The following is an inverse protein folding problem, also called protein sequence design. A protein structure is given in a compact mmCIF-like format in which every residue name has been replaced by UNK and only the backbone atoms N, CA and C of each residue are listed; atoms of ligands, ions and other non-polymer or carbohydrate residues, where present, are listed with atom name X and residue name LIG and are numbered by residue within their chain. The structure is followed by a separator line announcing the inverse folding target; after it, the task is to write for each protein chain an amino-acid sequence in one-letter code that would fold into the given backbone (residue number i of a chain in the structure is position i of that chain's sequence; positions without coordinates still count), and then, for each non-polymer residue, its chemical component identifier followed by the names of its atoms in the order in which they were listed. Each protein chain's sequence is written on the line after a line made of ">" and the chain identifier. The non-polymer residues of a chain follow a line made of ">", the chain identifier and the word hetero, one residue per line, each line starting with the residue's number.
data_IF_352330352051
#
_entry.id   IF_352330352051
#
_cell.length_a   1.000
_cell.length_b   1.000
_cell.length_c   1.000
_cell.angle_alpha   90.00
_cell.angle_beta   90.00
_cell.angle_gamma   90.00
#
_symmetry.space_group_name_H-M   'P 1'
#
loop_
_entity.id
_entity.type
_entity.pdbx_description
1 polymer ?
#
# COMPACT_ATOMS: atom_id res chain seq x y z
N UNK A 1 -0.87 2.91 9.50
CA UNK A 1 -0.40 1.96 8.22
C UNK A 1 0.68 1.51 8.87
N UNK A 2 0.23 0.16 7.81
CA UNK A 2 0.85 -0.70 7.88
C UNK A 2 1.59 -0.92 6.67
N UNK A 3 2.97 -1.65 6.95
CA UNK A 3 3.37 -2.22 5.61
C UNK A 3 3.75 -3.69 5.32
N UNK A 4 3.00 -4.39 4.86
CA UNK A 4 3.46 -5.66 4.71
C UNK A 4 3.80 -6.24 2.83
N UNK A 5 3.21 -6.78 2.50
CA UNK A 5 4.22 -7.62 0.91
C UNK A 5 4.68 -8.38 1.44
N UNK A 6 5.58 -8.64 0.29
CA UNK A 6 6.72 -9.59 -0.32
C UNK A 6 8.01 -8.78 0.08
N UNK A 7 8.23 -8.00 -0.51
CA UNK A 7 9.91 -7.04 -0.23
C UNK A 7 9.82 -6.17 -0.46
N UNK A 8 10.97 -5.78 0.06
CA UNK A 8 11.49 -4.13 -0.06
C UNK A 8 10.52 -3.51 1.48
N UNK A 9 10.45 -4.27 2.13
CA UNK A 9 9.78 -3.73 3.44
C UNK A 9 10.00 -2.87 4.09
N UNK A 10 11.37 -2.71 4.44
CA UNK A 10 12.27 -1.43 4.93
C UNK A 10 11.92 0.12 4.48
N UNK A 11 11.90 -0.41 2.61
CA UNK A 11 12.51 0.69 1.74
C UNK A 11 10.86 1.50 1.85
N UNK A 12 9.49 0.79 2.03
CA UNK A 12 8.74 1.13 1.61
C UNK A 12 8.10 1.83 2.79
N UNK A 13 8.43 1.66 3.90
CA UNK A 13 8.35 1.82 5.57
C UNK A 13 8.91 3.47 5.50
N UNK A 14 10.32 3.59 5.11
CA UNK A 14 11.04 4.61 5.12
C UNK A 14 10.44 5.79 4.44
N UNK A 15 10.44 5.70 2.92
CA UNK A 15 8.96 6.17 1.78
C UNK A 15 8.21 7.04 2.67
N UNK A 16 7.50 6.09 3.31
CA UNK A 16 6.14 6.61 3.89
C UNK A 16 6.40 7.22 5.19
N UNK A 17 7.74 6.93 5.33
CA UNK A 17 7.89 7.71 6.99
C UNK A 17 8.24 9.31 6.46
N UNK A 18 9.05 9.32 5.74
CA UNK A 18 9.64 10.62 5.03
C UNK A 18 8.67 11.80 4.50
N UNK A 19 7.58 11.27 4.36
CA UNK A 19 6.30 11.83 3.66
C UNK A 19 5.53 12.28 5.47
N UNK A 20 4.95 10.93 5.96
CA UNK A 20 4.25 11.05 7.51
C UNK A 20 4.61 11.93 8.60
N UNK A 21 6.17 11.61 8.31
CA UNK A 21 6.92 12.26 9.54
C UNK A 21 6.14 11.57 10.92
N UNK A 22 5.71 12.38 12.72
CA UNK A 22 5.35 11.88 13.34
C UNK A 22 3.38 11.52 13.48
N UNK A 23 2.91 12.39 11.98
CA UNK A 23 1.61 12.31 11.72
C UNK A 23 0.60 10.93 11.67
N UNK A 24 1.16 10.05 11.24
CA UNK A 24 0.59 8.84 11.44
C UNK A 24 1.59 7.78 12.33
N UNK A 25 1.53 6.92 12.75
CA UNK A 25 2.15 5.37 13.07
C UNK A 25 2.39 4.58 12.13
N UNK A 26 3.71 3.52 11.46
CA UNK A 26 3.99 3.47 10.41
C UNK A 26 4.75 1.98 10.82
N UNK A 27 4.29 0.79 11.21
CA UNK A 27 4.87 -0.96 11.60
C UNK A 27 4.70 -1.10 10.37
N UNK A 28 6.12 -2.17 10.32
CA UNK A 28 6.04 -3.37 8.68
C UNK A 28 5.60 -5.12 10.14
N UNK A 29 5.11 -5.73 9.15
CA UNK A 29 4.25 -6.45 9.71
C UNK A 29 4.45 -8.06 8.66
N UNK A 30 4.49 -9.19 8.63
CA UNK A 30 4.43 -10.07 7.98
C UNK A 30 2.98 -9.75 7.49
N UNK A 31 2.64 -10.15 6.00
CA UNK A 31 1.74 -10.51 5.47
C UNK A 31 0.26 -10.16 5.55
N UNK A 32 0.12 -11.45 6.42
CA UNK A 32 -1.01 -11.80 7.04
C UNK A 32 -1.25 -10.97 7.81
N UNK A 33 -0.08 -10.97 9.13
CA UNK A 33 -0.82 -9.73 10.16
C UNK A 33 -0.98 -8.38 9.88
N UNK A 34 -0.40 -7.92 8.79
CA UNK A 34 -0.55 -6.63 7.98
C UNK A 34 -1.91 -6.25 7.62
N UNK A 35 -2.50 -7.67 6.88
CA UNK A 35 -3.78 -7.46 6.18
C UNK A 35 -5.05 -7.54 7.10
N UNK A 36 -4.67 -8.27 8.78
CA UNK A 36 -5.42 -8.24 9.70
C UNK A 36 -5.74 -7.51 10.10
N UNK A 37 -4.41 -6.55 10.42
CA UNK A 37 -4.40 -5.45 11.48
C UNK A 37 -5.19 -3.91 10.77
N UNK A 38 -5.46 -4.21 9.38
CA UNK A 38 -6.30 -3.45 8.88
C UNK A 38 -7.88 -3.43 8.95
N UNK A 39 -8.44 -5.43 8.76
CA UNK A 39 -9.66 -5.93 8.78
C UNK A 39 -10.12 -5.29 10.16
N UNK A 40 -9.22 -5.55 11.20
CA UNK A 40 -9.97 -5.86 12.93
C UNK A 40 -9.82 -3.98 13.02
N UNK A 41 -9.36 -2.97 12.19
CA UNK A 41 -9.59 -1.77 12.55
C UNK A 41 -8.55 -1.44 13.37
N UNK A 42 -7.34 -2.28 13.49
CA UNK A 42 -6.04 -1.56 13.95
C UNK A 42 -5.59 -0.71 13.39
N UNK A 43 -5.20 -1.14 11.94
CA UNK A 43 -4.78 -0.05 10.87
C UNK A 43 -5.65 -0.11 10.25
N UNK A 44 -5.38 1.53 9.18
CA UNK A 44 -6.03 2.02 8.36
C UNK A 44 -6.13 1.91 7.26
N UNK A 45 -4.63 1.72 6.93
CA UNK A 45 -4.21 1.42 5.55
C UNK A 45 -3.11 0.44 5.33
N UNK A 46 -3.15 -0.41 4.28
CA UNK A 46 -1.96 -1.69 4.13
C UNK A 46 -1.33 -0.91 3.03
N UNK A 47 -0.12 -1.15 2.83
CA UNK A 47 0.89 -1.09 2.05
C UNK A 47 1.81 -2.27 1.74
N UNK A 48 2.26 -2.77 0.54
CA UNK A 48 2.65 -3.68 0.07
C UNK A 48 3.57 -3.90 -1.58
N UNK A 49 4.82 -3.94 -1.46
CA UNK A 49 5.13 -4.11 -2.72
C UNK A 49 5.60 -5.85 -2.96
N UNK A 50 5.55 -5.76 -4.24
CA UNK A 50 6.23 -7.37 -4.58
C UNK A 50 7.22 -7.49 -5.91
N UNK A 51 7.07 -8.33 -6.67
CA UNK A 51 7.58 -7.73 -8.15
C UNK A 51 6.70 -7.95 -8.90
N UNK A 52 5.65 -8.95 -8.95
CA UNK A 52 4.48 -8.45 -9.79
C UNK A 52 3.26 -7.22 -9.56
N UNK A 53 3.49 -6.51 -8.38
CA UNK A 53 2.21 -5.56 -8.34
C UNK A 53 1.19 -5.61 -7.89
N UNK A 54 0.32 -6.76 -7.55
CA UNK A 54 -0.74 -7.01 -7.37
C UNK A 54 -0.68 -8.34 -6.68
N UNK A 55 -0.33 -9.49 -7.77
CA UNK A 55 -0.62 -10.90 -7.37
C UNK A 55 0.27 -11.56 -5.56
N UNK A 56 1.15 -10.98 -5.74
CA UNK A 56 2.35 -11.18 -4.31
C UNK A 56 1.71 -10.03 -3.14
N UNK A 57 1.66 -9.28 -3.31
CA UNK A 57 1.65 -8.01 -2.11
C UNK A 57 0.08 -7.36 -2.35
N UNK A 58 -0.88 -8.07 -2.81
CA UNK A 58 -2.13 -7.82 -2.03
C UNK A 58 -3.08 -9.45 -2.47
N UNK A 59 -2.50 -10.26 -2.50
CA UNK A 59 -3.33 -11.14 -2.27
C UNK A 59 -3.79 -11.78 -0.93
N UNK A 60 -2.94 -11.39 0.41
CA UNK A 60 -3.60 -11.91 1.82
C UNK A 60 -4.61 -10.81 1.97
N UNK A 61 -4.20 -9.46 1.63
CA UNK A 61 -5.37 -8.21 1.61
C UNK A 61 -6.18 -8.25 0.80
N UNK A 62 -6.56 -9.09 -0.23
CA UNK A 62 -7.59 -9.63 -0.97
C UNK A 62 -8.66 -10.50 -0.13
N UNK A 63 -8.04 -11.37 0.14
CA UNK A 63 -8.43 -12.34 0.62
C UNK A 63 -9.38 -12.08 1.82
N UNK A 64 -8.69 -11.19 3.08
CA UNK A 64 -8.99 -10.62 3.96
C UNK A 64 -10.05 -9.40 4.13
N UNK A 65 -9.55 -8.48 3.46
CA UNK A 65 -10.55 -7.56 2.86
C UNK A 65 -11.25 -7.20 2.03
N UNK A 66 -11.55 -7.81 0.91
CA UNK A 66 -11.82 -8.33 -0.57
C UNK A 66 -11.78 -7.13 -1.06
N UNK A 67 -11.67 -7.75 -2.69
CA UNK A 67 -11.24 -7.19 -3.74
C UNK A 67 -11.62 -5.48 -4.14
N UNK A 68 -12.85 -5.03 -2.94
CA UNK A 68 -13.22 -3.86 -3.64
C UNK A 68 -12.24 -3.04 -2.41
N UNK A 69 -11.78 -3.38 -2.04
CA UNK A 69 -11.43 -2.60 -0.68
C UNK A 69 -9.56 -2.80 -1.20
N UNK A 70 -9.33 -3.09 -2.14
CA UNK A 70 -7.56 -3.25 -2.85
C UNK A 70 -7.23 -2.27 -3.80
N UNK A 71 -6.60 -1.79 -4.18
CA UNK A 71 -5.92 -1.70 -5.10
C UNK A 71 -4.57 -1.91 -5.74
N UNK A 72 -3.98 -2.14 -7.22
CA UNK A 72 -2.79 -2.28 -7.67
C UNK A 72 -2.39 -1.43 -8.42
N UNK A 73 -1.67 -0.50 -8.03
CA UNK A 73 -1.43 1.21 -8.49
C UNK A 73 -0.21 0.65 -9.86
N UNK A 74 0.54 -0.41 -9.49
CA UNK A 74 1.84 -0.19 -10.41
C UNK A 74 2.17 -2.03 -11.03
N UNK A 75 2.46 -2.20 -11.84
CA UNK A 75 2.79 -3.70 -12.33
C UNK A 75 4.08 -3.21 -12.72
N UNK A 76 5.04 -4.79 -13.22
CA UNK A 76 6.32 -4.53 -13.99
C UNK A 76 6.11 -3.39 -15.33
N UNK A 77 7.21 -2.79 -15.77
CA UNK A 77 6.65 -2.02 -16.93
C UNK A 77 5.57 -0.96 -16.92
N UNK A 78 5.08 -0.78 -16.18
CA UNK A 78 3.65 0.30 -16.05
C UNK A 78 3.31 0.58 -14.78
N UNK A 79 2.57 1.82 -14.74
CA UNK A 79 2.09 2.47 -13.33
C UNK A 79 1.09 2.95 -13.98
N UNK A 80 0.56 3.29 -13.00
CA UNK A 80 -0.76 4.03 -13.16
C UNK A 80 -0.43 5.77 -13.02
N UNK A 81 -1.20 6.47 -13.28
CA UNK A 81 -0.82 8.27 -13.73
C UNK A 81 -1.01 8.36 -12.25
N UNK A 82 -0.79 9.60 -11.81
CA UNK A 82 -1.08 10.27 -10.84
C UNK A 82 -2.49 10.23 -10.64
N UNK A 83 -3.66 11.01 -11.81
CA UNK A 83 -4.91 10.93 -11.69
C UNK A 83 -5.53 9.74 -11.14
N UNK A 84 -5.00 8.42 -11.97
CA UNK A 84 -5.54 7.03 -11.78
C UNK A 84 -5.65 6.77 -10.43
N UNK A 85 -4.00 7.07 -9.65
CA UNK A 85 -3.90 6.60 -8.27
C UNK A 85 -4.92 7.62 -7.42
N UNK A 86 -4.92 8.76 -7.32
CA UNK A 86 -5.44 9.35 -6.58
C UNK A 86 -7.00 9.21 -6.43
N UNK A 87 -7.68 8.84 -8.01
CA UNK A 87 -9.23 8.02 -7.68
C UNK A 87 -9.44 6.89 -7.45
N UNK A 88 -8.61 5.98 -7.11
CA UNK A 88 -8.28 4.49 -6.30
C UNK A 88 -8.64 5.60 -4.63
N UNK A 89 -7.34 6.59 -4.31
CA UNK A 89 -7.72 6.54 -2.72
C UNK A 89 -9.30 7.14 -2.48
N UNK A 90 -9.77 8.21 -3.76
CA UNK A 90 -10.43 8.89 -3.54
C UNK A 90 -12.13 7.76 -3.29
N UNK A 91 -11.72 6.51 -3.69
CA UNK A 91 -12.79 5.55 -4.01
C UNK A 91 -12.90 5.15 -2.92
N UNK A 92 -12.05 4.98 -1.68
CA UNK A 92 -11.98 4.55 -0.34
C UNK A 92 -11.07 3.17 -0.20
N UNK A 93 -10.21 3.29 -0.69
CA UNK A 93 -9.27 1.49 -0.66
C UNK A 93 -8.25 1.91 0.36
N UNK A 94 -8.06 0.65 0.81
CA UNK A 94 -7.60 0.97 2.18
C UNK A 94 -6.09 0.11 2.21
N UNK A 95 -6.31 -0.71 0.84
CA UNK A 95 -4.64 -1.70 0.92
C UNK A 95 -4.55 -1.11 -1.15
N UNK A 96 -2.90 -0.92 -1.00
CA UNK A 96 -2.62 -0.26 -2.01
C UNK A 96 -0.92 -1.64 -2.37
N UNK A 97 -1.28 -1.78 -3.45
CA UNK A 97 -0.11 -2.99 -4.19
C UNK A 97 0.32 -2.49 -4.87
N UNK A 98 1.93 -2.84 -5.33
CA UNK A 98 2.79 -1.85 -6.04
C UNK A 98 4.48 -2.52 -6.36
N UNK A 99 4.99 -2.41 -7.69
CA UNK A 99 6.17 -3.28 -7.83
C UNK A 99 7.00 -2.83 -7.30
N UNK A 100 8.34 -3.24 -6.79
CA UNK A 100 9.10 -2.42 -5.71
C UNK A 100 9.83 -1.52 -6.66
N UNK A 101 10.02 -1.78 -8.26
CA UNK A 101 10.48 -0.65 -8.93
C UNK A 101 9.88 0.95 -8.92
N UNK A 102 8.39 1.00 -8.40
CA UNK A 102 7.92 2.04 -8.49
C UNK A 102 7.18 2.90 -7.12
N UNK A 103 8.06 1.97 -5.62
CA UNK A 103 7.91 2.63 -4.48
C UNK A 103 7.77 4.10 -4.22
N UNK A 104 8.94 4.19 -4.71
CA UNK A 104 9.36 6.07 -4.21
C UNK A 104 8.40 6.90 -5.10
N UNK A 105 7.51 6.48 -6.34
CA UNK A 105 6.88 7.09 -7.22
C UNK A 105 5.42 6.91 -6.79
N UNK A 106 4.93 5.93 -6.31
CA UNK A 106 3.65 5.80 -6.24
C UNK A 106 3.12 5.86 -4.55
N UNK A 107 4.00 5.87 -3.64
CA UNK A 107 4.08 5.93 -2.07
C UNK A 107 3.65 7.08 -1.94
N UNK A 108 4.64 8.19 -2.45
CA UNK A 108 4.30 9.44 -1.96
C UNK A 108 2.76 10.12 -2.69
N UNK A 109 2.23 9.58 -3.85
CA UNK A 109 1.14 10.05 -4.28
C UNK A 109 -0.16 9.49 -3.47
N UNK A 110 0.10 8.04 -3.03
CA UNK A 110 -1.16 7.64 -2.39
C UNK A 110 -1.13 8.35 -1.17
N UNK A 111 0.13 8.76 -0.41
CA UNK A 111 -0.01 9.74 0.59
C UNK A 111 -0.42 10.82 0.74
N UNK A 112 -0.40 11.43 -0.42
CA UNK A 112 -0.94 12.92 -0.88
C UNK A 112 -2.84 12.67 -0.93
N UNK A 113 -2.88 11.56 -1.42
CA UNK A 113 -4.11 11.33 -2.10
C UNK A 113 -5.00 11.30 -0.18
N UNK A 114 -4.44 10.27 0.61
CA UNK A 114 -5.00 10.20 2.07
C UNK A 114 -4.62 11.59 2.92
N UNK A 115 -4.47 12.37 2.66
CA UNK A 115 -4.41 13.92 3.26
C UNK A 115 -2.74 14.28 4.02
N UNK A 116 -1.98 13.17 3.67
CA UNK A 116 -0.62 13.45 3.93
C UNK A 116 0.53 14.13 3.57
#
# INVERSE_FOLDING_TARGET
>A
IVVGGQIDKQKVYDTIKGVVGDRASVEIKDDIAAAMAVKTGQADYYFGACKTGGGGALAMAIALLGMNQCATVSMPGKMLSEDEILAQVKAGKKAYGFTDQHIEKVVPIILKGLGF
#
